data_IF_825408895112
#
_entry.id   IF_825408895112
#
_cell.length_a   1.000
_cell.length_b   1.000
_cell.length_c   1.000
_cell.angle_alpha   90.00
_cell.angle_beta   90.00
_cell.angle_gamma   90.00
#
_symmetry.space_group_name_H-M   'P 1'
#
loop_
_entity.id
_entity.type
_entity.pdbx_description
1 polymer ?
#
# COMPACT_ATOMS: atom_id res chain seq x y z
N UNK A 1 -51.57 4.64 6.45
CA UNK A 1 -50.66 5.52 6.28
C UNK A 1 -49.35 5.51 5.81
N UNK A 2 -48.22 5.48 6.98
CA UNK A 2 -47.02 4.86 7.59
C UNK A 2 -46.22 4.42 6.88
N UNK A 3 -46.80 3.23 6.44
CA UNK A 3 -46.34 2.10 5.41
C UNK A 3 -45.63 2.55 3.64
N UNK A 4 -46.95 3.69 3.11
CA UNK A 4 -46.81 3.64 2.13
C UNK A 4 -45.81 5.09 2.07
N UNK A 5 -45.63 5.77 2.81
CA UNK A 5 -44.36 6.96 2.80
C UNK A 5 -43.56 5.95 2.91
N UNK A 6 -42.85 5.07 4.12
CA UNK A 6 -41.69 4.36 4.22
C UNK A 6 -41.30 3.76 2.81
N UNK A 7 -42.03 3.10 2.15
CA UNK A 7 -41.82 2.42 0.44
C UNK A 7 -40.93 3.29 -0.23
N UNK A 8 -42.09 4.28 -0.25
CA UNK A 8 -41.53 5.53 -1.34
C UNK A 8 -40.33 6.10 -0.77
N UNK A 9 -40.29 6.42 0.28
CA UNK A 9 -39.08 7.02 0.75
C UNK A 9 -37.79 6.50 0.17
N UNK A 10 -38.06 4.83 1.26
CA UNK A 10 -37.41 3.39 0.81
C UNK A 10 -36.55 3.69 -0.89
N UNK A 11 -37.38 3.64 -1.32
CA UNK A 11 -37.48 3.31 -2.94
C UNK A 11 -36.69 4.40 -3.40
N UNK A 12 -36.58 5.56 -3.31
CA UNK A 12 -36.25 6.91 -3.65
C UNK A 12 -34.75 7.12 -3.35
N UNK A 13 -34.56 6.32 -1.56
CA UNK A 13 -33.22 6.73 -1.41
C UNK A 13 -32.24 5.35 -2.08
N UNK A 14 -33.07 4.31 -2.74
CA UNK A 14 -32.00 2.92 -3.42
C UNK A 14 -31.58 3.35 -4.62
N UNK A 15 -33.09 4.45 -5.21
CA UNK A 15 -32.28 4.81 -6.50
C UNK A 15 -31.85 5.95 -6.48
N UNK A 16 -31.27 6.88 -5.54
CA UNK A 16 -30.68 7.89 -5.77
C UNK A 16 -28.99 6.91 -5.35
N UNK A 17 -28.93 6.20 -4.34
CA UNK A 17 -27.70 6.15 -3.96
C UNK A 17 -27.39 4.54 -5.25
N UNK A 18 -28.74 3.96 -5.82
CA UNK A 18 -27.78 3.37 -6.94
C UNK A 18 -27.66 4.18 -8.67
N UNK A 19 -28.31 5.55 -8.63
CA UNK A 19 -27.83 6.62 -9.58
C UNK A 19 -26.23 6.96 -9.66
N UNK A 20 -26.11 7.36 -7.99
CA UNK A 20 -25.16 8.04 -7.34
C UNK A 20 -23.61 6.60 -7.91
N UNK A 21 -23.83 5.36 -7.96
CA UNK A 21 -23.04 4.29 -8.17
C UNK A 21 -22.84 4.29 -9.08
N UNK A 22 -23.73 4.43 -10.21
CA UNK A 22 -23.73 4.26 -11.69
C UNK A 22 -22.74 5.52 -11.98
N UNK A 23 -23.26 6.71 -11.87
CA UNK A 23 -22.36 7.50 -12.68
C UNK A 23 -20.26 8.05 -11.92
N UNK A 24 -20.57 7.08 -10.61
CA UNK A 24 -19.08 6.72 -10.27
C UNK A 24 -18.56 5.64 -11.16
N UNK A 25 -19.10 4.27 -11.27
CA UNK A 25 -18.62 3.54 -12.55
C UNK A 25 -18.49 3.86 -13.71
N UNK A 26 -19.51 5.12 -14.45
CA UNK A 26 -19.53 5.77 -15.19
C UNK A 26 -18.30 6.25 -16.00
N UNK A 27 -18.15 7.07 -14.63
CA UNK A 27 -17.13 8.58 -15.09
C UNK A 27 -15.76 7.25 -14.45
N UNK A 28 -15.24 6.31 -14.03
CA UNK A 28 -14.28 5.60 -13.98
C UNK A 28 -13.60 4.69 -15.54
N UNK A 29 -15.46 4.31 -15.67
CA UNK A 29 -15.16 3.20 -17.20
C UNK A 29 -14.56 4.36 -18.48
N UNK A 30 -14.99 5.65 -18.47
CA UNK A 30 -14.91 6.47 -19.42
C UNK A 30 -13.05 7.35 -19.38
N UNK A 31 -12.73 7.12 -18.09
CA UNK A 31 -11.43 7.50 -17.42
C UNK A 31 -10.26 6.63 -17.72
N UNK A 32 -10.69 5.08 -17.93
CA UNK A 32 -10.20 3.70 -18.41
C UNK A 32 -9.70 3.66 -19.37
N UNK A 33 -11.04 3.72 -20.51
CA UNK A 33 -11.16 3.97 -21.64
C UNK A 33 -10.38 5.22 -22.53
N UNK A 34 -10.24 6.63 -21.70
CA UNK A 34 -9.58 7.49 -22.39
C UNK A 34 -7.96 7.22 -22.04
N UNK A 35 -7.46 6.90 -20.75
CA UNK A 35 -6.28 6.24 -21.15
C UNK A 35 -6.14 5.05 -21.57
N UNK A 36 -6.73 3.77 -21.56
CA UNK A 36 -6.40 2.87 -22.68
C UNK A 36 -5.92 3.20 -24.50
N UNK A 37 -7.08 3.78 -24.67
CA UNK A 37 -6.95 4.61 -25.99
C UNK A 37 -5.69 6.00 -25.94
N UNK A 38 -5.50 6.51 -25.44
CA UNK A 38 -4.27 7.32 -25.53
C UNK A 38 -3.01 6.71 -25.62
N UNK A 39 -3.01 5.91 -24.38
CA UNK A 39 -1.39 4.79 -23.89
C UNK A 39 -1.60 3.90 -24.66
N UNK A 40 -2.32 2.81 -24.84
CA UNK A 40 -1.95 1.55 -25.52
C UNK A 40 -1.33 1.67 -26.91
N UNK A 41 -1.07 2.86 -27.89
CA UNK A 41 -0.49 2.66 -28.61
C UNK A 41 0.73 3.17 -28.33
N UNK A 42 1.80 3.77 -27.54
CA UNK A 42 2.67 4.10 -27.14
C UNK A 42 3.35 3.13 -26.04
N UNK A 43 2.95 2.39 -25.28
CA UNK A 43 3.20 1.22 -24.04
C UNK A 43 4.18 0.06 -25.46
N UNK A 44 5.71 0.44 -26.09
CA UNK A 44 6.34 -0.05 -26.47
C UNK A 44 7.08 -0.65 -25.20
N UNK A 45 8.04 -1.86 -25.99
CA UNK A 45 9.05 -2.37 -24.96
C UNK A 45 10.34 -1.53 -24.90
N UNK A 46 10.68 -0.77 -25.92
CA UNK A 46 11.51 0.76 -25.34
C UNK A 46 11.10 1.80 -24.28
N UNK A 47 9.24 1.67 -24.42
CA UNK A 47 9.10 2.64 -23.49
C UNK A 47 9.28 2.22 -21.75
N UNK A 48 9.26 0.91 -22.07
CA UNK A 48 9.09 -0.19 -21.06
C UNK A 48 10.81 -0.40 -20.40
N UNK A 49 11.51 -0.35 -20.96
CA UNK A 49 12.99 -0.68 -21.12
C UNK A 49 13.81 0.43 -20.87
N UNK A 50 13.84 1.39 -21.38
CA UNK A 50 14.71 2.45 -21.81
C UNK A 50 14.40 3.53 -19.85
N UNK A 51 15.18 4.67 -19.84
CA UNK A 51 15.26 5.72 -19.46
C UNK A 51 14.69 6.38 -19.85
N UNK A 52 14.01 7.59 -18.95
CA UNK A 52 13.70 8.86 -19.90
C UNK A 52 14.67 9.64 -19.98
N UNK A 53 14.43 10.31 -21.13
CA UNK A 53 15.56 11.41 -22.16
C UNK A 53 14.52 12.51 -21.93
N UNK A 54 15.59 13.47 -22.31
CA UNK A 54 15.22 14.96 -22.57
C UNK A 54 14.00 15.85 -21.64
N UNK A 55 14.32 15.64 -20.28
CA UNK A 55 13.42 16.58 -18.91
C UNK A 55 12.75 15.63 -19.07
N UNK A 56 12.14 14.04 -19.25
CA UNK A 56 11.04 13.61 -19.31
C UNK A 56 10.10 13.33 -20.94
N UNK A 57 10.65 14.31 -21.61
CA UNK A 57 9.84 14.61 -22.78
C UNK A 57 9.71 13.52 -23.94
N UNK A 58 10.93 12.45 -23.99
CA UNK A 58 10.89 11.29 -24.22
C UNK A 58 11.79 10.07 -23.57
N UNK A 59 11.71 9.05 -24.75
CA UNK A 59 12.12 7.74 -23.85
C UNK A 59 11.44 7.09 -23.13
N UNK A 60 11.83 6.25 -22.13
CA UNK A 60 11.38 5.58 -21.18
C UNK A 60 10.46 5.58 -19.94
N UNK A 61 10.13 4.35 -19.12
CA UNK A 61 9.71 4.66 -17.73
C UNK A 61 10.37 4.05 -16.75
N UNK A 62 11.33 3.23 -17.40
CA UNK A 62 11.85 2.34 -16.49
C UNK A 62 12.26 1.98 -15.25
N UNK A 63 13.18 3.51 -14.88
CA UNK A 63 13.42 3.57 -13.59
C UNK A 63 11.91 4.14 -12.12
N UNK A 64 11.01 4.73 -13.05
CA UNK A 64 9.88 5.12 -12.46
C UNK A 64 9.46 3.81 -12.33
N UNK A 65 9.37 2.69 -13.64
CA UNK A 65 8.47 1.28 -12.87
C UNK A 65 9.39 0.53 -11.79
N UNK A 66 10.47 0.36 -11.98
CA UNK A 66 11.54 -0.34 -10.87
C UNK A 66 11.32 0.11 -9.43
N UNK A 67 11.23 2.01 -9.27
CA UNK A 67 11.71 2.29 -8.03
C UNK A 67 10.07 2.10 -7.60
N UNK A 68 8.66 2.29 -8.28
CA UNK A 68 7.55 1.99 -7.67
C UNK A 68 7.23 0.43 -7.12
N UNK A 69 7.64 -0.43 -8.16
CA UNK A 69 7.70 -1.92 -7.47
C UNK A 69 8.87 -2.11 -6.17
N UNK A 70 9.59 -1.96 -6.20
CA UNK A 70 10.76 -1.93 -5.21
C UNK A 70 10.34 -1.11 -3.82
N UNK A 71 9.99 -0.35 -4.31
CA UNK A 71 9.27 1.00 -2.91
C UNK A 71 7.95 0.03 -2.44
N UNK A 72 6.96 -0.39 -3.11
CA UNK A 72 6.00 -1.27 -3.01
C UNK A 72 6.03 -2.69 -2.01
N UNK A 73 7.34 -3.21 -2.27
CA UNK A 73 7.87 -4.68 -2.15
C UNK A 73 8.61 -4.13 -0.67
N UNK A 74 9.21 -3.28 -0.92
CA UNK A 74 10.25 -2.58 0.56
C UNK A 74 9.41 -2.09 1.58
N UNK A 75 7.90 -1.76 1.13
CA UNK A 75 6.72 -1.37 1.88
C UNK A 75 6.28 -2.62 2.71
N UNK A 76 5.71 -3.10 2.11
CA UNK A 76 5.10 -4.39 2.32
C UNK A 76 5.99 -5.67 3.35
N UNK A 77 7.26 -5.63 3.11
CA UNK A 77 8.33 -6.27 3.78
C UNK A 77 8.30 -5.53 5.22
N UNK A 78 8.39 -4.57 5.39
CA UNK A 78 8.12 -3.57 6.82
C UNK A 78 7.22 -3.41 7.31
N UNK A 79 5.98 -3.12 6.84
CA UNK A 79 4.91 -3.68 7.70
C UNK A 79 3.57 -4.57 8.32
N UNK A 80 4.17 -5.73 6.76
CA UNK A 80 3.46 -7.13 7.30
C UNK A 80 4.34 -7.63 8.64
N UNK A 81 5.50 -7.58 8.88
CA UNK A 81 5.82 -8.19 9.93
C UNK A 81 5.44 -7.44 11.63
N UNK A 82 5.60 -6.28 11.37
CA UNK A 82 4.60 -5.06 12.08
C UNK A 82 3.12 -5.03 12.59
N UNK A 83 2.98 -5.21 11.20
CA UNK A 83 1.03 -5.15 11.44
C UNK A 83 0.80 -6.36 12.04
N UNK A 84 1.64 -7.49 12.09
CA UNK A 84 0.41 -8.86 12.04
C UNK A 84 1.44 -8.93 13.53
N UNK A 85 2.56 -8.51 13.92
CA UNK A 85 2.70 -9.04 15.35
C UNK A 85 1.92 -7.82 15.93
N UNK A 86 1.54 -7.15 15.42
CA UNK A 86 1.11 -5.06 16.52
C UNK A 86 -0.62 -6.54 17.19
N UNK A 87 -1.27 -7.09 15.35
CA UNK A 87 -2.10 -7.38 15.33
C UNK A 87 -2.89 -9.05 16.76
N UNK A 88 -1.44 -10.11 16.63
CA UNK A 88 -1.52 -10.45 17.26
C UNK A 88 -1.38 -10.82 18.85
N UNK A 89 -0.35 -9.06 19.28
CA UNK A 89 -0.18 -8.79 20.74
C UNK A 89 -1.87 -8.66 21.00
N UNK A 90 -2.40 -7.50 20.20
CA UNK A 90 -3.64 -7.05 20.71
C UNK A 90 -4.84 -7.72 20.90
N UNK A 91 -4.40 -8.88 20.12
CA UNK A 91 -5.94 -10.03 20.26
C UNK A 91 -5.49 -10.96 21.32
N UNK A 92 -4.55 -11.56 21.35
CA UNK A 92 -4.81 -12.88 21.69
C UNK A 92 -3.59 -12.43 23.11
N UNK A 93 -2.61 -12.08 23.10
CA UNK A 93 -2.21 -11.47 24.49
C UNK A 93 -2.46 -10.37 25.68
N UNK A 94 -2.94 -9.45 24.66
CA UNK A 94 -2.99 -8.32 25.52
C UNK A 94 -4.47 -8.88 26.58
N UNK A 95 -4.19 -8.08 27.69
CA UNK A 95 -5.30 -8.53 28.97
C UNK A 95 -6.63 -7.90 28.21
N UNK A 96 -8.07 -8.52 28.54
CA UNK A 96 -9.18 -7.60 28.58
C UNK A 96 -9.14 -6.20 28.68
N UNK A 97 -8.47 -5.83 29.82
CA UNK A 97 -8.31 -4.50 30.74
C UNK A 97 -7.24 -3.95 30.41
N UNK A 98 -6.40 -4.01 29.86
CA UNK A 98 -5.19 -3.20 29.02
C UNK A 98 -5.21 -2.42 29.03
N UNK A 99 -4.81 -1.41 30.01
CA UNK A 99 -4.68 0.53 29.14
C UNK A 99 -4.20 0.35 28.22
N UNK A 100 -2.83 -0.30 27.94
CA UNK A 100 -1.72 0.06 26.82
C UNK A 100 -2.37 -0.64 25.33
N UNK A 101 -3.29 -1.81 25.53
CA UNK A 101 -4.01 -2.44 24.82
C UNK A 101 -5.06 -1.02 23.87
N UNK A 102 -5.88 -0.34 24.73
CA UNK A 102 -6.68 0.51 24.71
C UNK A 102 -6.20 1.64 23.90
N UNK A 103 -4.65 2.08 24.52
CA UNK A 103 -3.93 3.03 24.36
C UNK A 103 -4.00 3.51 22.40
N UNK A 104 -3.31 2.07 22.44
CA UNK A 104 -2.44 1.36 20.97
C UNK A 104 -3.80 1.49 19.87
N UNK A 105 -5.02 0.85 20.25
CA UNK A 105 -5.96 0.90 19.55
C UNK A 105 -6.52 2.36 18.77
N UNK A 106 -6.52 2.91 20.03
CA UNK A 106 -7.28 4.84 19.77
C UNK A 106 -5.75 5.13 18.65
N UNK A 107 -4.52 4.70 18.90
CA UNK A 107 -3.50 5.38 17.92
C UNK A 107 -4.05 4.81 16.67
N UNK A 108 -4.27 3.87 16.80
CA UNK A 108 -4.05 2.85 15.17
C UNK A 108 -5.08 3.80 14.38
N UNK A 109 -6.29 3.77 15.04
CA UNK A 109 -7.42 4.51 14.92
C UNK A 109 -7.72 5.66 14.40
N UNK A 110 -6.58 6.77 14.73
CA UNK A 110 -6.37 8.04 15.07
C UNK A 110 -5.10 7.83 13.22
N UNK A 111 -4.34 7.28 13.40
CA UNK A 111 -3.65 6.95 12.63
C UNK A 111 -4.04 6.77 11.15
N UNK A 112 -5.10 6.11 10.85
CA UNK A 112 -6.11 5.81 9.46
C UNK A 112 -6.65 7.35 9.19
N UNK A 113 -7.00 8.26 10.26
CA UNK A 113 -7.48 9.41 9.48
C UNK A 113 -6.38 10.74 9.15
N UNK A 114 -5.47 10.32 9.82
CA UNK A 114 -4.06 11.07 9.32
C UNK A 114 -3.79 11.40 7.70
N UNK A 115 -3.89 12.58 7.25
CA UNK A 115 -3.65 12.74 5.81
C UNK A 115 -2.07 12.51 5.26
N UNK A 116 -2.14 11.91 3.87
CA UNK A 116 -1.17 11.19 3.87
C UNK A 116 0.14 12.74 3.45
N UNK A 117 0.19 13.31 2.98
CA UNK A 117 1.12 14.56 2.93
C UNK A 117 1.54 14.60 4.74
N UNK A 118 0.76 14.26 5.59
CA UNK A 118 1.60 14.24 7.19
C UNK A 118 2.29 13.73 7.42
N UNK A 119 2.07 12.51 7.15
CA UNK A 119 3.21 11.01 6.93
C UNK A 119 4.17 11.42 6.29
N UNK A 120 4.50 12.40 4.78
CA UNK A 120 5.43 12.56 4.16
C UNK A 120 6.85 13.55 5.01
N UNK A 121 6.16 14.76 5.76
CA UNK A 121 6.49 15.60 6.29
C UNK A 121 7.23 14.76 7.84
N UNK A 122 6.22 13.71 8.63
CA UNK A 122 6.67 13.22 9.20
C UNK A 122 7.98 11.97 9.02
N UNK A 123 8.14 11.53 7.61
CA UNK A 123 8.96 10.51 7.11
C UNK A 123 10.23 11.54 6.82
N UNK A 124 10.15 12.97 6.67
CA UNK A 124 11.20 13.55 6.55
C UNK A 124 11.99 13.87 7.94
N UNK A 125 11.20 14.39 9.09
CA UNK A 125 11.58 14.87 10.18
C UNK A 125 12.06 13.75 11.00
N UNK A 126 11.21 12.21 10.65
CA UNK A 126 11.42 11.35 12.22
C UNK A 126 12.40 10.19 11.25
N UNK A 127 12.46 9.68 9.94
CA UNK A 127 13.52 9.00 9.05
C UNK A 127 14.77 9.48 8.99
N UNK A 128 14.13 10.58 7.96
CA UNK A 128 15.48 11.24 7.68
C UNK A 128 16.48 11.59 8.47
N UNK A 129 15.77 12.84 9.07
CA UNK A 129 16.42 13.88 9.85
C UNK A 129 16.66 13.35 11.27
N UNK A 130 16.07 12.34 12.24
CA UNK A 130 16.38 12.21 13.55
C UNK A 130 16.79 10.42 13.17
N UNK A 131 16.33 9.73 12.83
CA UNK A 131 16.63 8.51 12.34
C UNK A 131 18.36 8.39 11.46
N UNK A 132 17.75 8.79 10.61
CA UNK A 132 19.15 8.70 9.46
C UNK A 132 20.64 9.81 10.25
N UNK A 133 20.37 10.92 10.23
CA UNK A 133 21.12 11.64 11.05
C UNK A 133 21.83 11.24 12.22
N UNK A 134 20.61 10.13 13.15
CA UNK A 134 21.54 9.76 13.88
C UNK A 134 22.38 8.80 13.92
N UNK A 135 21.69 7.92 12.60
CA UNK A 135 22.94 6.63 12.21
C UNK A 135 23.80 7.24 11.66
N UNK A 136 23.77 8.42 10.63
CA UNK A 136 25.09 9.07 10.35
C UNK A 136 26.01 9.14 11.25
N UNK A 137 25.69 9.98 12.43
CA UNK A 137 26.68 10.35 13.39
C UNK A 137 27.18 8.82 14.57
N UNK A 138 26.60 7.87 14.29
CA UNK A 138 26.92 6.73 15.38
C UNK A 138 27.69 6.10 14.83
N UNK A 139 27.82 6.34 12.76
CA UNK A 139 28.36 5.48 12.21
C UNK A 139 29.43 6.02 12.05
N UNK A 140 29.77 7.52 12.15
CA UNK A 140 31.53 8.17 12.01
C UNK A 140 30.98 8.66 10.26
N UNK A 141 29.96 8.59 9.63
CA UNK A 141 30.01 9.06 8.53
C UNK A 141 29.98 10.21 8.14
N UNK A 142 31.00 11.29 7.64
CA UNK A 142 31.09 12.38 7.37
C UNK A 142 30.39 13.03 6.61
N UNK A 143 29.74 12.46 5.38
CA UNK A 143 28.67 13.16 4.82
C UNK A 143 27.47 12.74 4.86
N UNK A 144 25.96 13.14 4.68
CA UNK A 144 24.76 12.51 4.44
C UNK A 144 25.03 11.68 3.60
N UNK A 145 24.45 10.22 4.34
CA UNK A 145 24.61 9.09 3.91
C UNK A 145 23.40 8.21 3.82
N UNK A 146 22.97 8.23 5.32
CA UNK A 146 21.67 8.17 5.67
C UNK A 146 20.16 9.62 5.75
N UNK A 147 20.92 10.14 6.03
CA UNK A 147 20.14 11.83 6.46
C UNK A 147 19.79 12.00 5.12
N UNK A 148 19.21 11.79 4.14
CA UNK A 148 18.89 12.21 2.74
C UNK A 148 17.70 11.40 2.34
N UNK A 149 16.71 11.90 1.90
CA UNK A 149 15.73 11.22 1.02
C UNK A 149 16.04 10.27 0.13
N UNK A 150 15.50 9.22 0.67
CA UNK A 150 15.89 7.49 0.25
C UNK A 150 14.33 6.97 -0.46
N UNK A 151 14.68 5.75 -0.61
CA UNK A 151 13.68 4.32 -1.10
C UNK A 151 13.14 4.17 0.17
N UNK A 152 14.25 3.71 1.04
CA UNK A 152 14.14 2.97 2.40
C UNK A 152 13.16 4.22 2.94
N UNK A 153 13.68 5.31 3.50
CA UNK A 153 12.76 5.84 4.31
C UNK A 153 11.23 5.75 3.54
N UNK A 154 11.46 6.36 2.52
CA UNK A 154 9.83 6.41 2.12
C UNK A 154 9.05 5.17 2.25
N UNK A 155 10.00 3.86 1.54
CA UNK A 155 8.85 2.36 1.83
C UNK A 155 8.71 2.21 3.66
N UNK A 156 9.42 3.05 4.16
CA UNK A 156 9.10 3.03 6.22
C UNK A 156 8.07 3.46 6.33
N UNK A 157 8.03 4.82 5.60
CA UNK A 157 6.46 6.09 5.78
C UNK A 157 5.62 5.80 5.47
N UNK A 158 5.57 5.04 3.79
CA UNK A 158 4.11 3.93 3.81
C UNK A 158 4.23 3.12 4.18
N UNK A 159 4.88 2.48 5.29
CA UNK A 159 4.71 0.91 6.28
C UNK A 159 3.87 1.77 7.26
N UNK A 160 3.91 2.61 7.65
CA UNK A 160 3.69 3.67 8.75
C UNK A 160 2.19 4.07 8.45
N UNK A 161 1.97 4.34 7.26
CA UNK A 161 0.83 5.11 6.57
C UNK A 161 -0.30 3.68 6.06
N UNK A 162 0.10 2.50 5.84
CA UNK A 162 -0.53 1.50 5.97
C UNK A 162 -0.64 0.61 6.68
N UNK A 163 0.15 0.99 8.06
CA UNK A 163 0.34 0.29 9.29
C UNK A 163 -1.73 -0.47 9.64
N UNK A 164 -2.17 0.85 9.70
CA UNK A 164 -3.70 0.44 10.31
C UNK A 164 -4.62 -0.11 9.50
N UNK A 165 -4.20 -0.52 8.07
CA UNK A 165 -4.82 -1.51 7.38
C UNK A 165 -4.56 -3.13 7.58
N UNK A 166 -3.09 -3.19 7.72
CA UNK A 166 -2.61 -4.25 7.96
C UNK A 166 -3.16 -5.19 9.73
N UNK A 167 -3.02 -3.69 10.39
CA UNK A 167 -3.48 -4.35 12.12
C UNK A 167 -5.05 -4.86 12.05
N UNK A 168 -6.09 -3.81 11.54
CA UNK A 168 -7.41 -4.17 11.41
C UNK A 168 -7.85 -5.38 10.16
N UNK A 169 -7.08 -6.02 9.39
CA UNK A 169 -7.29 -6.83 8.81
C UNK A 169 -6.74 -8.23 9.53
N UNK A 170 -5.92 -8.07 10.05
CA UNK A 170 -5.48 -9.09 10.42
C UNK A 170 -5.62 -9.28 12.20
N UNK A 171 -6.40 -8.26 12.74
CA UNK A 171 -7.13 -8.59 13.76
C UNK A 171 -8.69 -9.38 13.79
N UNK A 172 -9.52 -9.07 12.41
CA UNK A 172 -10.36 -9.69 11.98
C UNK A 172 -10.39 -10.89 11.45
N UNK A 173 -9.61 -11.13 10.78
CA UNK A 173 -9.00 -12.57 10.67
C UNK A 173 -8.53 -13.47 11.64
N UNK A 174 -7.99 -12.92 12.72
CA UNK A 174 -8.03 -13.77 13.81
C UNK A 174 -9.21 -14.12 14.48
N UNK A 175 -9.84 -13.07 14.67
CA UNK A 175 -11.42 -13.08 15.39
C UNK A 175 -12.41 -14.24 14.45
N UNK A 176 -12.08 -14.32 13.20
CA UNK A 176 -12.85 -15.22 12.62
C UNK A 176 -12.38 -16.42 12.89
N UNK A 177 -11.23 -17.06 13.41
CA UNK A 177 -11.02 -18.17 13.63
C UNK A 177 -11.80 -18.83 15.16
N UNK A 178 -12.50 -19.75 14.58
CA UNK A 178 -13.51 -20.12 15.94
C UNK A 178 -13.14 -20.53 17.43
N UNK A 179 -13.94 -20.60 18.08
CA UNK A 179 -13.38 -20.78 19.58
C UNK A 179 -13.13 -22.06 20.11
N UNK A 180 -13.98 -22.94 19.26
CA UNK A 180 -13.70 -24.87 19.15
C UNK A 180 -12.64 -24.90 19.37
N UNK A 181 -11.72 -24.07 18.10
CA UNK A 181 -10.48 -24.67 17.65
C UNK A 181 -9.59 -24.84 18.61
N UNK A 182 -9.64 -24.05 19.23
CA UNK A 182 -8.70 -22.46 20.39
C UNK A 182 -8.94 -23.78 21.33
N UNK A 183 -10.23 -24.05 22.43
CA UNK A 183 -10.41 -24.58 23.28
C UNK A 183 -10.09 -26.17 23.03
N UNK A 184 -10.43 -26.74 21.69
CA UNK A 184 -9.74 -28.08 21.53
C UNK A 184 -8.00 -28.48 21.42
N UNK A 185 -7.45 -27.34 21.07
CA UNK A 185 -6.36 -27.78 21.14
C UNK A 185 -5.58 -27.09 22.68
N UNK A 186 -5.99 -26.33 23.76
CA UNK A 186 -5.54 -26.26 24.67
C UNK A 186 -6.23 -27.42 25.50
N UNK A 187 -7.30 -28.33 25.46
CA UNK A 187 -7.62 -29.30 26.17
C UNK A 187 -6.80 -30.61 25.74
N UNK A 188 -5.94 -30.66 24.59
CA UNK A 188 -4.97 -31.67 24.85
C UNK A 188 -4.09 -30.96 25.15
N UNK A 189 -3.48 -30.35 25.63
CA UNK A 189 -2.66 -30.03 26.96
C UNK A 189 -1.72 -29.15 25.60
N UNK A 190 -1.95 -28.21 24.65
CA UNK A 190 -1.29 -27.40 23.87
C UNK A 190 -0.93 -26.07 24.38
N UNK A 191 -0.05 -25.66 24.54
CA UNK A 191 0.37 -23.89 25.34
C UNK A 191 -0.81 -23.14 24.56
N UNK A 192 -0.84 -21.69 25.08
CA UNK A 192 -1.14 -21.00 24.36
C UNK A 192 -0.27 -20.36 23.03
N UNK A 193 1.20 -20.26 22.82
CA UNK A 193 2.19 -20.33 21.93
C UNK A 193 1.85 -21.65 20.61
N UNK A 194 1.64 -22.73 21.36
CA UNK A 194 1.48 -23.72 20.43
C UNK A 194 -0.09 -23.57 19.71
N UNK A 195 -0.90 -23.52 20.28
CA UNK A 195 -2.28 -23.21 19.83
C UNK A 195 -2.27 -21.81 18.84
N UNK A 196 -1.47 -20.80 18.91
CA UNK A 196 -1.11 -19.76 18.09
C UNK A 196 -0.63 -19.90 16.32
N UNK A 197 0.80 -20.76 17.10
CA UNK A 197 1.38 -21.31 15.93
C UNK A 197 0.52 -21.98 15.07
N UNK A 198 0.13 -23.06 15.54
CA UNK A 198 -0.57 -24.16 14.56
C UNK A 198 -1.81 -24.19 14.25
N UNK A 199 -2.28 -23.59 15.08
CA UNK A 199 -4.20 -23.50 14.73
C UNK A 199 -4.74 -21.98 14.38
N UNK A 200 -4.23 -21.23 15.13
CA UNK A 200 -5.19 -19.65 15.03
C UNK A 200 -4.33 -18.78 13.15
N UNK A 201 -2.86 -18.81 13.52
CA UNK A 201 -1.94 -18.22 12.61
C UNK A 201 -2.55 -18.94 11.18
N UNK A 202 -2.59 -20.41 11.01
CA UNK A 202 -2.82 -20.94 9.74
C UNK A 202 -4.37 -20.64 9.72
N UNK A 203 -4.81 -21.01 10.22
CA UNK A 203 -6.70 -20.10 10.23
C UNK A 203 -6.58 -18.56 9.67
N UNK A 204 -5.78 -18.12 10.31
CA UNK A 204 -6.04 -16.37 10.42
C UNK A 204 -5.52 -15.86 8.95
N UNK A 205 -4.44 -16.89 8.34
CA UNK A 205 -3.61 -16.54 6.91
C UNK A 205 -4.11 -16.01 5.61
N UNK A 206 -5.25 -16.89 5.37
CA UNK A 206 -6.17 -15.86 3.92
C UNK A 206 -6.58 -14.68 4.47
N UNK A 207 -7.08 -14.29 5.96
CA UNK A 207 -7.67 -12.82 6.47
C UNK A 207 -5.89 -12.04 6.15
N UNK A 208 -5.14 -12.63 7.04
CA UNK A 208 -3.64 -11.80 6.95
C UNK A 208 -2.96 -11.51 5.26
N UNK A 209 -3.52 -12.17 4.58
CA UNK A 209 -3.11 -11.98 2.94
C UNK A 209 -3.96 -10.81 2.48
N UNK A 210 -4.84 -10.57 3.19
CA UNK A 210 -6.22 -10.07 2.65
C UNK A 210 -5.44 -8.21 2.59
N UNK A 211 -5.07 -8.25 4.15
CA UNK A 211 -4.23 -7.14 4.64
C UNK A 211 -3.52 -7.02 3.92
N UNK A 212 -2.37 -7.74 3.49
CA UNK A 212 -1.45 -7.64 2.34
C UNK A 212 -1.87 -6.68 0.88
N UNK A 213 -2.47 -7.16 0.54
CA UNK A 213 -2.97 -7.56 -0.73
C UNK A 213 -3.43 -6.07 -0.44
N UNK A 214 -4.39 -5.40 0.66
CA UNK A 214 -5.25 -4.28 0.60
C UNK A 214 -3.72 -3.20 0.95
N UNK A 215 -2.63 -3.35 1.51
CA UNK A 215 -1.71 -2.37 1.65
C UNK A 215 -0.73 -2.44 0.72
N UNK A 216 -0.34 -3.62 -0.21
CA UNK A 216 0.00 -3.46 -1.38
C UNK A 216 -0.53 -2.12 -2.25
N UNK A 217 -1.88 -2.45 -2.40
CA UNK A 217 -3.00 -1.78 -3.25
C UNK A 217 -2.64 0.04 -2.94
N UNK A 218 -2.88 0.08 -1.23
CA UNK A 218 -2.78 1.32 -1.15
C UNK A 218 -1.19 2.32 -0.91
N UNK A 219 0.05 1.35 -1.47
CA UNK A 219 1.17 1.58 -1.10
C UNK A 219 1.89 2.43 -2.58
N UNK A 220 1.30 1.27 -3.42
CA UNK A 220 1.26 1.48 -4.64
C UNK A 220 0.63 2.67 -5.16
N UNK A 221 -0.01 3.15 -4.85
CA UNK A 221 -0.88 4.72 -5.40
C UNK A 221 -0.96 5.40 -4.64
N UNK A 222 0.17 5.48 -3.45
CA UNK A 222 0.03 6.86 -2.95
C UNK A 222 1.43 8.09 -2.99
N UNK A 223 0.98 9.05 -3.20
CA UNK A 223 2.34 9.96 -4.07
C UNK A 223 2.36 11.05 -3.18
N UNK A 224 1.72 11.44 -2.38
CA UNK A 224 1.95 12.51 -0.96
C UNK A 224 3.24 12.21 -0.24
N UNK A 225 3.16 10.79 0.13
CA UNK A 225 4.01 11.00 1.46
C UNK A 225 5.63 10.99 0.84
N UNK A 226 5.78 10.10 -0.30
CA UNK A 226 7.11 10.12 -1.14
C UNK A 226 7.80 11.22 -1.38
N UNK A 227 7.22 12.52 -1.63
CA UNK A 227 7.60 13.43 -2.19
C UNK A 227 8.34 14.04 -1.24
N UNK A 228 8.65 13.88 -0.27
CA UNK A 228 9.19 14.61 0.86
C UNK A 228 10.90 13.44 1.12
N UNK A 229 10.35 12.03 1.04
CA UNK A 229 10.80 11.00 2.16
C UNK A 229 12.15 10.60 0.92
N UNK A 230 11.62 10.24 -0.45
CA UNK A 230 12.99 9.69 -1.19
C UNK A 230 12.77 9.77 -2.83
N UNK A 231 11.19 10.44 -3.80
CA UNK A 231 10.64 10.27 -4.94
C UNK A 231 11.92 11.70 -5.72
N UNK A 232 12.41 11.32 -6.60
CA UNK A 232 12.80 11.91 -7.52
C UNK A 232 12.01 12.82 -8.66
N UNK A 233 12.29 14.31 -9.46
CA UNK A 233 11.85 14.95 -10.30
C UNK A 233 12.39 13.74 -11.61
N UNK A 234 13.89 13.90 -11.57
CA UNK A 234 14.06 12.99 -12.93
C UNK A 234 15.59 12.81 -12.60
N UNK A 235 15.85 11.78 -12.52
CA UNK A 235 16.65 10.38 -12.29
C UNK A 235 16.60 9.18 -12.93
N UNK A 236 17.54 9.60 -14.37
CA UNK A 236 17.25 8.34 -15.19
C UNK A 236 17.68 7.12 -14.97
N UNK A 237 18.56 6.68 -13.45
CA UNK A 237 19.53 5.62 -13.16
C UNK A 237 18.42 5.15 -12.07
N UNK A 238 18.51 3.75 -11.85
CA UNK A 238 18.40 2.82 -11.07
C UNK A 238 18.90 3.06 -10.21
N UNK A 239 18.35 2.96 -8.59
CA UNK A 239 18.46 3.65 -7.50
C UNK A 239 19.44 2.03 -7.10
N UNK A 240 20.69 1.97 -7.05
CA UNK A 240 21.75 1.25 -6.94
C UNK A 240 22.03 0.93 -5.27
N UNK A 241 21.53 1.49 -4.60
CA UNK A 241 21.24 1.42 -3.07
C UNK A 241 20.09 1.69 -1.95
N UNK A 242 19.79 1.09 -0.73
CA UNK A 242 18.59 1.50 -0.33
C UNK A 242 18.58 2.88 0.73
N UNK A 243 19.22 3.38 0.13
CA UNK A 243 20.03 5.16 1.03
C UNK A 243 19.76 6.18 -1.10
N UNK A 244 19.64 5.39 -1.90
CA UNK A 244 19.04 6.32 -3.01
C UNK A 244 17.92 7.13 -3.04
N UNK A 245 17.61 7.97 -4.06
CA UNK A 245 16.53 8.43 -4.53
C UNK A 245 16.23 7.45 -5.14
N UNK A 246 14.75 7.66 -6.11
CA UNK A 246 13.64 6.45 -7.42
C UNK A 246 13.19 7.86 -7.91
N UNK A 247 12.83 7.37 -8.78
CA UNK A 247 11.62 7.66 -9.76
C UNK A 247 10.64 6.88 -9.28
N UNK A 248 9.16 7.11 -9.29
CA UNK A 248 7.68 6.60 -8.52
C UNK A 248 7.02 7.19 -9.96
N UNK A 249 6.09 6.19 -10.48
CA UNK A 249 5.16 6.29 -11.67
C UNK A 249 4.26 7.12 -11.96
N UNK A 250 3.53 7.18 -10.58
CA UNK A 250 2.55 7.90 -9.72
C UNK A 250 3.36 9.31 -9.98
N UNK A 251 4.09 9.74 -9.26
CA UNK A 251 5.12 11.16 -9.13
C UNK A 251 5.59 11.91 -11.00
N UNK A 252 5.78 11.03 -11.47
CA UNK A 252 6.28 10.86 -12.71
C UNK A 252 5.08 11.66 -13.32
N UNK A 253 4.06 10.52 -13.28
CA UNK A 253 2.40 11.09 -13.97
C UNK A 253 2.27 12.73 -13.35
N UNK A 254 2.22 12.99 -12.13
CA UNK A 254 1.86 13.82 -11.43
C UNK A 254 3.00 15.25 -12.52
N UNK A 255 4.18 14.90 -12.40
CA UNK A 255 4.96 15.85 -13.34
C UNK A 255 4.51 16.15 -14.48
N UNK A 256 4.26 15.22 -15.57
CA UNK A 256 3.91 14.93 -16.77
C UNK A 256 2.37 16.13 -16.78
N UNK A 257 1.84 15.79 -16.03
CA UNK A 257 0.59 16.49 -16.06
C UNK A 257 0.22 17.93 -15.29
N UNK A 258 1.47 18.30 -14.83
CA UNK A 258 1.36 19.67 -14.05
C UNK A 258 3.00 20.45 -14.48
N UNK A 259 3.70 20.19 -15.03
CA UNK A 259 5.55 20.65 -14.99
C UNK A 259 5.75 20.38 -16.00
N UNK A 260 5.19 19.86 -17.06
CA UNK A 260 5.56 19.44 -19.08
C UNK A 260 5.64 21.01 -19.35
N UNK A 261 7.03 21.28 -19.95
CA UNK A 261 6.70 22.42 -21.02
C UNK A 261 6.59 22.03 -22.41
N UNK A 262 5.87 21.34 -22.55
CA UNK A 262 5.08 20.62 -24.33
C UNK A 262 4.37 19.58 -24.44
N UNK A 263 3.04 19.85 -23.75
CA UNK A 263 2.01 19.28 -23.59
C UNK A 263 1.38 18.41 -24.33
N UNK A 264 1.67 18.68 -25.78
CA UNK A 264 1.12 18.23 -27.00
C UNK A 264 2.27 16.92 -27.43
N UNK A 265 3.49 16.99 -27.02
CA UNK A 265 4.76 15.71 -27.05
C UNK A 265 4.84 14.59 -25.77
N UNK A 266 3.98 15.59 -24.51
CA UNK A 266 4.06 14.61 -23.54
C UNK A 266 3.02 14.03 -23.23
N UNK A 267 1.97 14.47 -23.70
CA UNK A 267 0.22 13.76 -23.78
C UNK A 267 0.45 12.09 -23.43
N UNK A 268 0.58 11.64 -24.81
CA UNK A 268 0.77 10.25 -25.19
C UNK A 268 1.61 9.98 -24.13
N UNK A 269 3.06 10.39 -23.65
CA UNK A 269 3.45 9.32 -22.38
C UNK A 269 3.09 9.23 -21.17
N UNK A 270 1.88 10.42 -20.85
CA UNK A 270 1.23 10.57 -19.75
C UNK A 270 0.60 9.46 -19.62
N UNK A 271 -0.27 8.91 -21.16
CA UNK A 271 -1.65 8.21 -20.59
C UNK A 271 -0.69 6.72 -20.87
N UNK A 272 0.02 7.07 -21.25
CA UNK A 272 1.21 5.19 -21.58
C UNK A 272 1.79 5.26 -20.29
N UNK A 273 2.18 6.19 -19.11
CA UNK A 273 2.32 6.08 -17.84
C UNK A 273 1.73 5.40 -17.18
N UNK A 274 0.11 6.37 -16.80
CA UNK A 274 -0.60 6.00 -16.39
C UNK A 274 -1.32 4.31 -16.67
N UNK A 275 -1.58 4.14 -17.96
CA UNK A 275 -1.53 2.86 -18.16
C UNK A 275 -0.74 1.57 -17.71
N UNK A 276 0.75 1.98 -17.70
CA UNK A 276 1.58 1.01 -17.41
C UNK A 276 1.26 1.43 -15.34
N UNK A 277 1.01 2.25 -14.81
CA UNK A 277 0.67 2.23 -13.44
C UNK A 277 -0.17 1.44 -12.82
N UNK A 278 -0.94 1.74 -14.04
CA UNK A 278 -2.70 0.64 -13.66
C UNK A 278 -2.42 -0.54 -14.00
N UNK A 279 -1.58 -1.21 -15.19
CA UNK A 279 -1.12 -2.78 -15.06
C UNK A 279 -0.18 -3.00 -13.80
N UNK A 280 0.59 -2.16 -13.39
CA UNK A 280 1.62 -2.52 -12.66
C UNK A 280 0.78 -2.55 -11.14
N UNK A 281 -0.08 -2.00 -10.52
CA UNK A 281 -0.56 -1.88 -9.63
C UNK A 281 -1.78 -3.29 -9.42
N UNK A 282 -2.32 -3.38 -11.05
CA UNK A 282 -3.07 -4.49 -10.80
C UNK A 282 -2.28 -5.99 -10.88
N UNK A 283 -1.16 -6.32 -11.39
CA UNK A 283 0.18 -7.29 -11.11
C UNK A 283 0.42 -7.79 -10.38
N UNK A 284 0.32 -6.46 -9.11
CA UNK A 284 1.47 -6.70 -7.76
C UNK A 284 -0.03 -7.34 -7.05
N UNK A 285 -1.32 -6.05 -7.10
CA UNK A 285 -2.62 -7.10 -6.63
C UNK A 285 -2.52 -8.88 -6.76
N UNK A 286 -2.44 -8.76 -8.08
CA UNK A 286 -3.10 -10.47 -8.74
C UNK A 286 -1.93 -11.33 -8.14
N UNK A 287 -0.38 -10.79 -7.95
CA UNK A 287 0.59 -11.45 -7.60
C UNK A 287 -0.12 -11.86 -6.05
N UNK A 288 -0.27 -10.57 -5.07
CA UNK A 288 -0.75 -10.91 -3.85
C UNK A 288 -2.21 -11.87 -3.27
N UNK A 289 -2.94 -11.98 -4.33
CA UNK A 289 -4.58 -12.66 -4.38
C UNK A 289 -4.15 -14.11 -5.23
N UNK A 290 -3.43 -14.48 -6.09
CA UNK A 290 -2.69 -15.94 -5.93
C UNK A 290 -1.86 -16.35 -4.92
N UNK A 291 -0.58 -15.70 -4.41
CA UNK A 291 -0.62 -16.17 -3.22
C UNK A 291 -1.37 -16.52 -2.06
N UNK A 292 -2.23 -15.59 -1.79
CA UNK A 292 -3.62 -15.93 -1.13
C UNK A 292 -4.43 -17.01 -1.26
N UNK A 293 -4.93 -17.28 -2.57
CA UNK A 293 -5.68 -18.31 -3.05
C UNK A 293 -4.95 -19.88 -2.83
N UNK A 294 -3.41 -19.76 -3.08
CA UNK A 294 -2.79 -21.21 -3.34
C UNK A 294 -2.94 -21.53 -1.32
N UNK A 295 -2.46 -20.53 -0.55
CA UNK A 295 -2.26 -20.35 0.70
C UNK A 295 -3.76 -21.13 1.29
N UNK A 296 -5.00 -20.57 1.53
CA UNK A 296 -6.32 -21.03 1.06
C UNK A 296 -6.50 -22.43 1.15
N UNK A 297 -5.90 -22.77 -0.23
CA UNK A 297 -6.08 -24.44 -0.78
C UNK A 297 -5.08 -25.29 0.43
N UNK A 298 -4.11 -24.65 0.52
CA UNK A 298 -3.20 -25.81 1.19
C UNK A 298 -3.96 -26.09 2.67
N UNK A 299 -4.50 -24.62 3.13
CA UNK A 299 -4.89 -24.59 4.57
C UNK A 299 -6.25 -25.66 4.32
N UNK A 300 -6.68 -26.03 3.18
CA UNK A 300 -8.10 -26.44 3.30
C UNK A 300 -7.83 -27.80 3.56
N UNK A 301 -6.89 -28.31 2.35
CA UNK A 301 -6.05 -29.75 2.55
C UNK A 301 -5.50 -30.19 3.58
N UNK A 302 -5.20 -29.17 4.26
CA UNK A 302 -4.54 -30.19 5.59
C UNK A 302 -5.60 -30.61 6.43
N UNK A 303 -6.62 -30.24 6.72
CA UNK A 303 -7.71 -30.93 7.65
C UNK A 303 -8.72 -31.49 6.31
#
# INVERSE_FOLDING_TARGET
MKHATRRTVGAALTSLTGLAALLIVAMLALILLDVVRGGAGHVTWEFLSQPPSDGMMRGGIFPALYGTAALTLLMTLAVMPVGVLTAVYLHEYAPADSRLARWVRVAIVNLAGVPSIVFGLFGLGFFIHFIGGGMDRALGHQTMHWAQPSILWASLTLAVLTLPVVIVATEEALRAVPLDHRTASLALGATQSQTLMRVVLPGALPGILTGAVLAVSRGAGEVAPILFTGAAYFLPDLPTSLNSQFMHLGYHTYVLATQSPDIEATRPLLYATVLVLLMLTFALNLVAVVIRTRTRRRAANAH
#
